data_IF_108820512232
#
_entry.id   IF_108820512232
#
_cell.length_a   1.000
_cell.length_b   1.000
_cell.length_c   1.000
_cell.angle_alpha   90.00
_cell.angle_beta   90.00
_cell.angle_gamma   90.00
#
_symmetry.space_group_name_H-M   'P 1'
#
loop_
_entity.id
_entity.type
_entity.pdbx_description
1 polymer ?
#
# COMPACT_ATOMS: atom_id res chain seq x y z
N UNK A 1 -42.23 -46.82 4.88
CA UNK A 1 -41.71 -46.07 4.03
C UNK A 1 -41.92 -44.67 4.15
N UNK A 2 -40.58 -44.02 5.12
CA UNK A 2 -40.38 -43.35 5.89
C UNK A 2 -39.70 -41.99 4.70
N UNK A 3 -40.32 -40.96 3.70
CA UNK A 3 -39.69 -39.98 3.17
C UNK A 3 -38.76 -39.32 4.23
N UNK A 4 -37.65 -39.54 3.52
CA UNK A 4 -36.63 -38.92 4.57
C UNK A 4 -36.25 -37.09 4.14
N UNK A 5 -37.34 -36.07 4.50
CA UNK A 5 -36.78 -34.24 4.53
C UNK A 5 -35.42 -34.23 5.07
N UNK A 6 -35.07 -34.06 3.58
CA UNK A 6 -33.72 -33.42 3.48
C UNK A 6 -33.93 -31.54 4.02
N UNK A 7 -33.92 -31.18 5.05
CA UNK A 7 -33.38 -30.21 5.52
C UNK A 7 -32.44 -29.88 4.42
N UNK A 8 -32.73 -28.41 3.74
CA UNK A 8 -32.24 -27.62 3.13
C UNK A 8 -31.23 -26.49 4.23
N UNK A 9 -30.22 -26.57 4.30
CA UNK A 9 -29.20 -25.77 5.30
C UNK A 9 -29.43 -24.86 3.72
N UNK A 10 -29.83 -23.48 4.00
CA UNK A 10 -29.67 -22.51 3.18
C UNK A 10 -28.14 -22.51 3.36
N UNK A 11 -27.59 -23.08 2.34
CA UNK A 11 -26.10 -21.85 2.53
C UNK A 11 -26.33 -20.73 1.97
N UNK A 12 -25.97 -19.26 2.68
CA UNK A 12 -25.89 -18.13 2.15
C UNK A 12 -25.13 -18.25 1.23
N UNK A 13 -25.38 -17.37 0.17
CA UNK A 13 -24.74 -16.98 -0.87
C UNK A 13 -23.60 -16.46 -1.15
N UNK A 14 -22.69 -17.02 -0.16
CA UNK A 14 -21.10 -16.68 -0.30
C UNK A 14 -20.66 -17.08 -1.80
N UNK A 15 -20.42 -15.79 -2.44
CA UNK A 15 -19.83 -16.13 -3.59
C UNK A 15 -18.49 -16.90 -3.36
N UNK A 16 -18.20 -17.65 -4.79
CA UNK A 16 -17.47 -19.12 -4.92
C UNK A 16 -16.01 -18.62 -4.11
N UNK A 17 -15.36 -19.22 -3.38
CA UNK A 17 -14.45 -18.83 -3.03
C UNK A 17 -13.09 -18.64 -4.05
N UNK A 18 -12.28 -18.10 -4.01
CA UNK A 18 -11.20 -17.60 -4.63
C UNK A 18 -9.60 -18.95 -4.88
N UNK A 19 -9.90 -20.03 -3.87
CA UNK A 19 -8.93 -20.66 -4.18
C UNK A 19 -7.36 -20.40 -4.26
N UNK A 20 -7.03 -21.21 -5.56
CA UNK A 20 -5.51 -20.79 -5.56
C UNK A 20 -5.36 -19.66 -6.70
N UNK A 21 -6.73 -19.06 -7.21
CA UNK A 21 -6.53 -17.70 -7.74
C UNK A 21 -6.03 -16.36 -7.21
N UNK A 22 -6.94 -16.79 -6.26
CA UNK A 22 -6.74 -15.16 -5.17
C UNK A 22 -5.15 -15.24 -4.10
N UNK A 23 -4.75 -16.61 -3.94
CA UNK A 23 -3.41 -16.69 -3.21
C UNK A 23 -2.28 -15.95 -4.45
N UNK A 24 -2.45 -16.52 -5.90
CA UNK A 24 -1.58 -15.83 -7.09
C UNK A 24 -2.05 -14.43 -7.03
N UNK A 25 -2.84 -14.08 -6.97
CA UNK A 25 -3.14 -12.73 -7.38
C UNK A 25 -2.49 -11.82 -5.89
N UNK A 26 -2.65 -12.51 -5.10
CA UNK A 26 -2.28 -11.48 -3.77
C UNK A 26 -0.63 -11.52 -3.88
N UNK A 27 -0.13 -12.58 -4.56
CA UNK A 27 1.28 -13.25 -4.76
C UNK A 27 1.81 -12.03 -5.99
N UNK A 28 1.11 -11.93 -7.17
CA UNK A 28 1.27 -10.85 -8.37
C UNK A 28 1.15 -9.33 -7.65
N UNK A 29 0.24 -9.27 -7.01
CA UNK A 29 0.68 -7.62 -6.77
C UNK A 29 0.76 -7.27 -5.55
N UNK A 30 0.79 -7.74 -4.56
CA UNK A 30 2.16 -7.86 -3.44
C UNK A 30 3.53 -7.59 -3.40
N UNK A 31 4.43 -9.00 -4.61
CA UNK A 31 5.22 -9.20 -4.43
C UNK A 31 5.56 -8.83 -5.49
N UNK A 32 4.88 -9.07 -6.57
CA UNK A 32 5.29 -8.36 -8.15
C UNK A 32 5.21 -7.13 -8.40
N UNK A 33 4.18 -6.41 -8.13
CA UNK A 33 3.87 -4.68 -7.76
C UNK A 33 5.37 -4.00 -7.56
N UNK A 34 4.76 -4.52 -5.90
CA UNK A 34 5.84 -4.13 -5.04
C UNK A 34 7.10 -4.22 -5.42
N UNK A 35 7.59 -5.22 -6.19
CA UNK A 35 9.35 -5.74 -6.98
C UNK A 35 9.44 -4.56 -7.89
N UNK A 36 8.61 -4.25 -8.77
CA UNK A 36 8.77 -3.45 -10.10
C UNK A 36 8.58 -1.84 -9.54
N UNK A 37 7.45 -1.30 -8.24
CA UNK A 37 8.22 -0.39 -7.46
C UNK A 37 9.41 -0.09 -6.78
N UNK A 38 10.06 -1.00 -5.99
CA UNK A 38 11.38 -1.38 -5.86
C UNK A 38 12.33 -1.25 -6.55
N UNK A 39 12.70 -1.41 -7.76
CA UNK A 39 13.08 -0.98 -8.89
C UNK A 39 12.83 0.46 -9.37
N UNK A 40 11.65 1.05 -9.29
CA UNK A 40 11.52 1.84 -9.86
C UNK A 40 12.61 2.98 -9.05
N UNK A 41 12.59 2.77 -7.27
CA UNK A 41 13.30 3.79 -6.39
C UNK A 41 14.52 3.49 -6.16
N UNK A 42 15.17 2.36 -6.43
CA UNK A 42 16.52 2.26 -6.57
C UNK A 42 16.91 2.81 -7.72
N UNK A 43 16.14 2.89 -9.09
CA UNK A 43 16.41 3.82 -10.07
C UNK A 43 16.67 5.29 -9.78
N UNK A 44 15.22 5.45 -9.04
CA UNK A 44 15.06 7.17 -8.92
C UNK A 44 16.17 7.99 -7.98
N UNK A 45 16.85 6.67 -6.87
CA UNK A 45 18.11 7.42 -5.86
C UNK A 45 19.10 7.34 -6.60
N UNK A 46 19.77 6.19 -7.26
CA UNK A 46 20.82 6.24 -8.06
C UNK A 46 20.85 7.44 -9.41
N UNK A 47 20.06 7.73 -10.02
CA UNK A 47 19.63 9.09 -10.56
C UNK A 47 19.97 9.96 -9.80
N UNK A 48 19.35 10.33 -8.67
CA UNK A 48 19.76 11.57 -7.43
C UNK A 48 20.86 11.48 -6.90
N UNK A 49 21.36 10.35 -7.07
CA UNK A 49 23.09 10.41 -6.16
C UNK A 49 24.07 10.84 -7.60
N UNK A 50 23.87 9.96 -9.01
CA UNK A 50 24.65 10.47 -10.01
C UNK A 50 24.42 11.84 -10.69
N UNK A 51 23.61 12.27 -10.04
CA UNK A 51 23.02 13.74 -11.11
C UNK A 51 23.27 14.69 -9.79
N UNK A 52 23.27 14.60 -8.61
CA UNK A 52 23.10 15.52 -7.71
C UNK A 52 24.06 15.53 -6.58
N UNK A 53 24.82 14.43 -6.50
CA UNK A 53 25.74 13.97 -5.28
C UNK A 53 24.65 13.14 -3.84
N UNK A 54 23.56 13.54 -3.85
CA UNK A 54 22.74 13.37 -2.89
C UNK A 54 21.19 13.21 -3.22
N UNK A 55 20.68 12.50 -2.48
CA UNK A 55 19.49 12.14 -2.25
C UNK A 55 18.13 13.38 -1.76
N UNK A 56 19.02 13.92 -0.74
CA UNK A 56 18.25 14.96 -0.14
C UNK A 56 17.67 16.02 -0.89
N UNK A 57 17.42 16.26 -2.04
CA UNK A 57 16.71 17.28 -2.56
C UNK A 57 15.30 16.72 -2.65
N UNK A 58 14.78 15.54 -2.46
CA UNK A 58 13.45 15.01 -2.14
C UNK A 58 13.07 15.47 -0.80
N UNK A 59 14.04 16.02 0.08
CA UNK A 59 13.36 16.62 1.52
C UNK A 59 12.96 17.76 1.51
N UNK A 60 13.68 18.72 0.23
CA UNK A 60 13.45 20.22 0.05
C UNK A 60 13.72 20.27 1.81
N UNK A 61 12.70 21.41 2.22
CA UNK A 61 12.88 22.18 3.54
C UNK A 61 13.72 21.15 4.66
N UNK A 62 13.09 19.73 4.45
CA UNK A 62 13.37 19.35 5.82
C UNK A 62 14.61 19.03 5.80
N UNK A 63 15.41 18.97 4.67
CA UNK A 63 16.54 19.12 4.36
C UNK A 63 17.48 20.14 5.82
N UNK A 64 16.68 21.02 5.97
CA UNK A 64 17.26 21.89 7.00
C UNK A 64 17.80 21.14 8.30
N UNK A 65 18.66 21.87 9.43
CA UNK A 65 18.77 21.27 10.35
C UNK A 65 18.20 21.34 11.68
N UNK A 66 17.10 22.30 11.03
CA UNK A 66 16.22 23.05 12.12
C UNK A 66 14.63 22.05 11.95
N UNK A 67 14.89 21.23 11.04
CA UNK A 67 13.46 19.96 10.30
C UNK A 67 14.19 19.00 10.61
N UNK A 68 15.25 18.27 11.66
CA UNK A 68 15.71 17.15 11.69
C UNK A 68 14.70 16.19 12.34
N UNK A 69 14.13 16.43 13.17
CA UNK A 69 13.52 15.74 14.30
C UNK A 69 12.02 15.45 13.19
N UNK A 70 11.59 16.69 12.13
CA UNK A 70 10.55 16.17 10.99
C UNK A 70 10.94 14.79 10.45
N UNK A 71 12.13 15.33 9.93
CA UNK A 71 13.15 13.83 9.04
C UNK A 71 13.15 12.54 9.21
N UNK A 72 13.68 12.75 10.83
CA UNK A 72 14.09 11.40 11.34
C UNK A 72 12.71 11.00 11.93
N UNK A 73 11.23 11.49 12.41
CA UNK A 73 9.57 11.07 12.67
C UNK A 73 9.74 10.44 10.71
N UNK A 74 10.10 10.99 9.83
CA UNK A 74 9.54 10.53 8.49
C UNK A 74 10.45 9.02 8.02
N UNK A 75 12.01 9.08 8.59
CA UNK A 75 12.55 7.87 8.31
C UNK A 75 11.82 6.88 8.70
N UNK A 76 11.21 6.93 10.63
CA UNK A 76 11.06 6.13 11.70
C UNK A 76 9.50 5.63 11.32
N UNK A 77 8.59 6.45 10.25
CA UNK A 77 7.49 6.24 9.68
C UNK A 77 7.07 5.46 8.41
N UNK A 78 8.23 6.01 7.73
CA UNK A 78 8.13 4.72 6.46
C UNK A 78 8.68 3.52 6.92
N UNK A 79 9.86 3.54 7.67
CA UNK A 79 9.93 1.98 8.47
C UNK A 79 8.96 1.22 8.74
N UNK A 80 8.24 2.08 9.59
CA UNK A 80 6.89 1.30 10.45
C UNK A 80 5.91 0.92 9.15
N UNK A 81 5.88 1.61 8.32
CA UNK A 81 4.55 1.18 7.19
C UNK A 81 5.59 0.12 6.00
N UNK A 82 6.67 0.31 6.27
CA UNK A 82 7.06 -0.68 5.21
C UNK A 82 7.55 -2.01 6.07
N UNK A 83 7.86 -2.27 7.24
CA UNK A 83 7.52 -3.23 8.46
C UNK A 83 5.85 -3.75 8.31
N UNK A 84 5.07 -3.30 8.57
CA UNK A 84 3.91 -2.98 8.22
C UNK A 84 3.11 -3.83 7.32
N UNK A 85 3.62 -4.02 6.20
CA UNK A 85 3.08 -4.39 5.23
C UNK A 85 3.30 -5.80 5.05
N UNK A 86 4.33 -6.37 5.84
CA UNK A 86 4.63 -8.09 6.17
C UNK A 86 3.96 -8.44 6.63
N UNK A 87 3.11 -8.30 7.70
CA UNK A 87 2.25 -8.76 8.58
C UNK A 87 1.36 -8.73 7.57
N UNK A 88 0.87 -7.82 6.74
CA UNK A 88 -0.56 -7.60 5.54
C UNK A 88 -0.42 -8.70 4.73
N UNK A 89 0.50 -9.09 4.19
CA UNK A 89 1.03 -9.71 2.79
C UNK A 89 1.03 -11.18 3.58
N UNK A 90 1.29 -11.48 4.91
CA UNK A 90 1.54 -12.86 5.27
C UNK A 90 -0.25 -13.36 5.83
N UNK A 91 -0.70 -12.15 6.60
CA UNK A 91 -2.41 -12.15 6.66
C UNK A 91 -3.17 -12.78 5.02
N UNK A 92 -2.24 -12.02 4.06
CA UNK A 92 -3.16 -12.34 3.21
C UNK A 92 -3.38 -13.40 2.60
N UNK A 93 -2.03 -14.01 2.30
CA UNK A 93 -1.27 -15.21 2.07
C UNK A 93 -1.93 -16.75 2.31
N UNK A 94 -2.59 -16.37 3.53
CA UNK A 94 -3.20 -17.19 4.62
C UNK A 94 -4.83 -17.35 3.94
N UNK A 95 -5.32 -16.28 4.51
CA UNK A 95 -6.83 -16.09 3.75
C UNK A 95 -7.33 -15.91 2.37
N UNK A 96 -6.49 -15.58 1.50
CA UNK A 96 -7.18 -15.23 0.47
C UNK A 96 -7.73 -16.46 -0.04
N UNK A 97 -7.26 -17.89 -0.01
CA UNK A 97 -7.40 -19.08 -0.54
C UNK A 97 -9.34 -19.33 -0.72
N UNK A 98 -9.92 -18.72 0.95
CA UNK A 98 -10.96 -18.64 1.78
C UNK A 98 -12.01 -17.81 1.58
N UNK A 99 -11.84 -16.40 0.85
CA UNK A 99 -12.30 -15.43 0.91
C UNK A 99 -13.15 -15.64 -0.48
N UNK A 100 -14.24 -15.26 -0.32
CA UNK A 100 -15.05 -14.69 -1.92
C UNK A 100 -14.27 -14.00 -2.76
N UNK A 101 -13.86 -14.04 -3.82
CA UNK A 101 -13.37 -13.99 -5.37
C UNK A 101 -13.35 -12.10 -4.93
N UNK A 102 -14.91 -12.06 -5.17
CA UNK A 102 -14.74 -10.42 -4.60
C UNK A 102 -13.98 -9.34 -4.06
N UNK A 103 -13.98 -10.62 -2.88
CA UNK A 103 -12.75 -9.35 -1.35
C UNK A 103 -11.65 -9.28 -1.90
N UNK A 104 -11.39 -10.57 -2.63
CA UNK A 104 -9.86 -10.78 -2.89
C UNK A 104 -9.33 -10.23 -4.25
N UNK A 105 -10.30 -9.65 -5.00
CA UNK A 105 -9.96 -9.08 -5.85
C UNK A 105 -10.02 -7.47 -5.59
N UNK A 106 -11.26 -6.55 -5.16
CA UNK A 106 -10.96 -5.81 -4.26
C UNK A 106 -10.18 -5.19 -3.71
N UNK A 107 -9.43 -6.07 -2.99
CA UNK A 107 -8.68 -5.48 -1.88
C UNK A 107 -7.13 -5.35 -2.74
N UNK A 108 -6.75 -6.64 -3.86
CA UNK A 108 -5.95 -6.29 -4.60
C UNK A 108 -6.10 -5.18 -5.64
N UNK A 109 -7.09 -4.93 -5.96
CA UNK A 109 -7.33 -4.10 -7.25
C UNK A 109 -6.72 -2.50 -6.66
N UNK A 110 -7.28 -2.78 -5.35
CA UNK A 110 -6.90 -0.75 -4.70
C UNK A 110 -6.17 -1.06 -4.23
N UNK A 111 -4.02 -1.89 -4.25
CA UNK A 111 -3.28 -2.07 -3.77
C UNK A 111 -2.63 -1.44 -5.27
N UNK A 112 -3.26 -2.74 -6.02
CA UNK A 112 -2.69 -2.49 -7.36
C UNK A 112 -2.69 -1.05 -7.94
N UNK A 113 -3.43 -0.61 -7.82
CA UNK A 113 -3.72 1.04 -8.28
C UNK A 113 -2.56 2.00 -7.59
N UNK A 114 -2.72 1.71 -5.92
CA UNK A 114 -1.95 2.14 -5.40
C UNK A 114 -0.31 1.98 -5.60
N UNK A 115 0.48 0.94 -6.11
CA UNK A 115 1.20 0.47 -6.31
C UNK A 115 1.91 1.08 -7.57
N UNK A 116 0.44 0.94 -8.81
CA UNK A 116 0.75 1.52 -9.98
C UNK A 116 1.30 3.42 -10.31
N UNK A 117 0.33 3.90 -9.24
CA UNK A 117 0.20 5.34 -9.09
C UNK A 117 2.02 5.66 -8.41
N UNK A 118 2.11 5.07 -7.31
CA UNK A 118 3.34 5.18 -7.19
C UNK A 118 4.51 4.96 -7.43
N UNK A 119 4.37 4.05 -8.89
CA UNK A 119 5.68 4.10 -10.36
C UNK A 119 5.85 5.73 -10.58
N UNK A 120 5.25 6.62 -10.56
CA UNK A 120 5.03 8.16 -11.58
C UNK A 120 5.74 9.00 -10.33
N UNK A 121 5.50 8.59 -9.06
CA UNK A 121 6.22 9.38 -7.84
C UNK A 121 7.70 10.17 -7.56
N UNK A 122 8.27 8.88 -7.97
CA UNK A 122 9.64 9.14 -7.77
C UNK A 122 10.41 9.96 -9.25
N UNK A 123 9.95 9.12 -10.40
CA UNK A 123 10.17 9.69 -11.57
C UNK A 123 10.06 11.04 -11.47
N UNK A 124 8.86 11.76 -11.33
CA UNK A 124 8.37 13.30 -11.79
C UNK A 124 8.98 13.46 -10.31
N UNK A 125 9.30 13.20 -9.36
CA UNK A 125 10.14 14.02 -8.43
C UNK A 125 11.73 14.20 -9.10
N UNK A 126 11.94 13.08 -9.88
CA UNK A 126 13.55 13.28 -10.60
C UNK A 126 13.31 14.58 -11.13
N UNK A 127 12.59 14.54 -12.53
CA UNK A 127 11.76 15.58 -13.50
C UNK A 127 11.97 16.92 -12.88
N UNK A 128 11.18 16.91 -11.59
CA UNK A 128 10.84 18.39 -10.89
C UNK A 128 12.17 18.52 -10.72
N UNK A 129 13.28 18.10 -10.08
CA UNK A 129 14.05 18.38 -9.19
C UNK A 129 15.07 18.99 -10.61
N UNK A 130 15.30 18.71 -11.73
CA UNK A 130 16.01 18.67 -12.70
C UNK A 130 15.58 20.11 -13.60
N UNK A 131 13.91 20.10 -13.58
CA UNK A 131 13.34 21.60 -14.48
C UNK A 131 12.00 21.75 -13.41
N UNK A 132 12.11 22.54 -12.25
CA UNK A 132 10.57 22.91 -11.88
C UNK A 132 10.07 23.72 -12.33
N UNK A 133 8.77 22.91 -12.44
CA UNK A 133 7.61 23.31 -12.46
C UNK A 133 6.15 23.53 -11.99
N UNK A 134 5.30 24.19 -12.02
CA UNK A 134 4.12 24.35 -11.52
C UNK A 134 2.79 23.63 -12.06
N UNK A 135 2.96 22.88 -13.01
CA UNK A 135 2.25 21.78 -14.12
C UNK A 135 2.86 20.65 -13.64
N UNK A 136 4.09 20.07 -13.60
CA UNK A 136 4.37 18.86 -12.42
C UNK A 136 4.56 18.46 -11.62
N UNK A 137 4.42 20.05 -10.47
CA UNK A 137 3.95 19.79 -9.16
C UNK A 137 2.72 19.21 -9.20
N UNK A 138 2.19 19.66 -9.65
CA UNK A 138 0.34 19.44 -9.33
C UNK A 138 0.45 18.23 -9.83
N UNK A 139 0.70 18.16 -10.64
CA UNK A 139 0.60 16.02 -11.25
C UNK A 139 1.24 15.53 -9.77
N UNK A 140 2.47 15.68 -9.42
CA UNK A 140 2.61 15.00 -8.23
C UNK A 140 2.11 14.76 -6.96
N UNK A 141 1.44 16.11 -6.72
CA UNK A 141 -0.24 16.25 -5.89
C UNK A 141 -0.92 15.49 -6.30
N UNK A 142 -1.32 15.42 -7.31
CA UNK A 142 -2.23 14.90 -7.90
C UNK A 142 -2.14 13.05 -7.75
N UNK A 143 -0.96 12.57 -8.38
CA UNK A 143 -0.37 11.26 -7.96
C UNK A 143 -0.67 10.91 -6.43
N UNK A 144 -0.19 11.70 -5.93
CA UNK A 144 -0.01 11.31 -4.10
C UNK A 144 -1.48 11.33 -3.31
N UNK A 145 -2.22 12.35 -3.92
CA UNK A 145 -3.67 11.79 -3.53
C UNK A 145 -4.10 10.56 -4.20
N UNK A 146 -4.15 10.12 -5.32
CA UNK A 146 -4.83 9.16 -5.64
C UNK A 146 -3.86 7.73 -5.09
N UNK A 147 -2.61 7.76 -4.81
CA UNK A 147 -1.81 6.41 -3.98
C UNK A 147 -2.52 6.87 -2.51
N UNK A 148 -2.74 7.68 -1.78
CA UNK A 148 -3.03 8.30 -0.45
C UNK A 148 -4.35 7.60 -0.42
N UNK A 149 -5.71 7.75 -1.21
CA UNK A 149 -6.71 7.47 -1.09
C UNK A 149 -6.96 5.97 -1.48
N UNK A 150 -5.89 5.18 -2.66
CA UNK A 150 -6.18 3.83 -2.67
C UNK A 150 -5.62 3.12 -1.67
N UNK A 151 -4.70 3.76 -1.00
CA UNK A 151 -4.12 2.88 0.08
C UNK A 151 -5.55 2.92 1.36
N UNK A 152 -5.71 3.74 1.77
CA UNK A 152 -6.82 4.07 2.37
C UNK A 152 -7.50 2.82 2.29
N UNK A 153 -8.49 2.91 0.86
CA UNK A 153 -9.51 1.98 0.28
C UNK A 153 -8.66 0.42 0.07
N UNK A 154 -7.57 0.13 0.43
CA UNK A 154 -6.68 -1.15 0.55
C UNK A 154 -6.79 -1.05 1.94
N UNK A 155 -6.46 -0.48 2.77
CA UNK A 155 -6.37 -0.92 4.34
C UNK A 155 -8.23 -0.90 4.70
N UNK A 156 -8.67 -0.37 4.39
CA UNK A 156 -10.36 -0.10 4.28
C UNK A 156 -10.61 -1.87 4.39
N UNK A 157 -10.52 -2.20 3.18
CA UNK A 157 -10.61 -3.10 2.49
C UNK A 157 -9.96 -4.56 2.82
N UNK A 158 -9.19 -4.52 3.68
CA UNK A 158 -8.44 -5.33 4.96
C UNK A 158 -9.10 -5.43 6.24
N UNK A 159 -9.42 -4.50 6.55
CA UNK A 159 -9.98 -4.39 8.05
C UNK A 159 -11.81 -4.75 7.74
N UNK A 160 -11.89 -4.98 6.96
CA UNK A 160 -13.39 -5.69 6.58
C UNK A 160 -13.37 -6.90 6.28
N UNK A 161 -12.41 -7.68 6.45
CA UNK A 161 -12.01 -8.94 6.07
C UNK A 161 -12.86 -9.88 7.74
N UNK A 162 -13.73 -10.64 7.61
CA UNK A 162 -14.85 -11.10 8.34
C UNK A 162 -14.22 -12.01 9.62
N UNK A 163 -14.37 -11.70 10.80
CA UNK A 163 -13.91 -12.11 11.50
C UNK A 163 -13.79 -13.92 11.42
N UNK A 164 -14.79 -14.51 11.00
CA UNK A 164 -14.99 -16.02 10.81
C UNK A 164 -13.17 -16.00 10.00
N UNK A 165 -12.22 -15.59 9.21
CA UNK A 165 -10.67 -15.75 8.78
C UNK A 165 -10.13 -15.81 9.62
N UNK A 166 -10.41 -15.51 11.15
CA UNK A 166 -9.73 -15.79 11.86
C UNK A 166 -9.09 -16.63 12.58
N UNK A 167 -9.82 -17.74 12.26
CA UNK A 167 -9.74 -19.29 12.96
C UNK A 167 -8.77 -20.12 11.66
N UNK A 168 -8.58 -18.98 10.94
CA UNK A 168 -7.36 -19.34 9.09
C UNK A 168 -5.83 -18.98 9.91
N UNK A 169 -6.05 -17.32 9.84
CA UNK A 169 -5.04 -16.49 10.44
C UNK A 169 -4.31 -16.80 11.71
N UNK A 170 -5.18 -17.02 12.87
CA UNK A 170 -4.90 -16.83 14.36
C UNK A 170 -5.20 -14.85 14.52
N UNK A 171 -5.46 -14.57 15.39
CA UNK A 171 -5.74 -13.41 16.24
C UNK A 171 -4.48 -12.70 15.80
N UNK A 172 -3.16 -12.97 16.54
CA UNK A 172 -2.27 -11.85 16.41
C UNK A 172 -1.73 -11.55 15.09
N UNK A 173 -1.30 -12.91 14.06
CA UNK A 173 -1.65 -12.39 12.67
C UNK A 173 -2.25 -11.31 12.11
N UNK A 174 -3.59 -11.19 12.70
CA UNK A 174 -4.53 -10.05 11.81
C UNK A 174 -4.52 -8.68 12.47
N UNK A 175 -4.24 -8.97 13.79
CA UNK A 175 -4.07 -7.71 14.00
C UNK A 175 -3.50 -6.89 14.11
N UNK A 176 -1.76 -7.77 13.83
CA UNK A 176 -0.15 -6.80 13.06
C UNK A 176 -0.83 -6.46 11.49
N UNK A 177 -1.50 -7.00 11.18
CA UNK A 177 -2.05 -7.03 9.90
C UNK A 177 -2.59 -6.13 9.47
N UNK A 178 -3.64 -5.57 10.60
CA UNK A 178 -4.77 -4.45 10.48
C UNK A 178 -4.07 -3.17 11.21
N UNK A 179 -2.94 -3.73 12.18
CA UNK A 179 -2.58 -2.14 12.36
C UNK A 179 -1.21 -1.72 11.14
N UNK A 180 -0.89 -2.42 11.32
CA UNK A 180 0.59 -2.40 9.96
C UNK A 180 -0.23 -2.13 8.17
N UNK A 181 -1.42 -2.33 7.82
CA UNK A 181 -2.31 -1.99 7.06
C UNK A 181 -2.73 -0.21 7.21
N UNK A 182 -3.31 0.10 8.33
CA UNK A 182 -3.58 0.88 9.06
C UNK A 182 -2.71 2.07 9.31
N UNK A 183 -1.51 1.62 9.37
CA UNK A 183 -0.53 3.23 9.27
C UNK A 183 0.32 3.00 8.37
N UNK A 184 0.05 2.32 7.44
CA UNK A 184 0.66 2.30 5.86
C UNK A 184 0.06 3.51 4.97
N UNK A 185 -1.65 3.44 5.52
CA UNK A 185 -2.53 4.38 5.08
C UNK A 185 -2.10 5.89 5.54
N UNK A 186 -2.28 5.19 6.82
CA UNK A 186 -1.87 6.90 7.72
C UNK A 186 -0.65 7.47 6.71
N UNK A 187 0.76 6.88 6.74
CA UNK A 187 1.80 7.25 6.51
C UNK A 187 1.88 7.37 4.64
N UNK A 188 1.11 6.78 3.37
CA UNK A 188 1.19 7.47 2.77
C UNK A 188 0.03 8.72 2.20
N UNK A 189 -1.18 8.60 3.04
CA UNK A 189 -2.06 9.61 2.72
C UNK A 189 -1.58 10.95 3.26
N UNK A 190 -1.25 10.97 4.61
CA UNK A 190 -1.27 12.07 5.70
C UNK A 190 0.08 12.77 5.33
N UNK A 191 1.25 12.00 5.98
CA UNK A 191 2.68 12.28 5.35
C UNK A 191 3.14 12.64 4.44
N UNK A 192 2.84 11.64 3.51
CA UNK A 192 3.60 11.83 1.81
C UNK A 192 1.95 12.69 1.22
N UNK A 193 0.91 12.34 1.43
CA UNK A 193 -0.46 13.01 0.64
C UNK A 193 -0.08 14.64 1.00
N UNK A 194 -0.03 15.26 2.19
CA UNK A 194 -0.34 16.43 2.95
C UNK A 194 0.64 17.00 3.54
N UNK A 195 1.64 16.19 4.28
CA UNK A 195 2.54 17.25 4.53
C UNK A 195 4.13 17.15 4.08
N UNK A 196 4.16 16.20 3.14
CA UNK A 196 5.28 16.34 2.17
C UNK A 196 5.83 17.29 1.16
N UNK A 197 4.64 17.42 0.74
CA UNK A 197 4.24 18.07 -0.89
C UNK A 197 5.13 19.94 -0.26
N UNK A 198 4.39 20.34 0.72
CA UNK A 198 4.35 21.56 0.76
C UNK A 198 6.07 21.78 1.43
N UNK A 199 6.14 20.52 1.66
CA UNK A 199 8.39 20.75 2.06
C UNK A 199 8.84 20.46 0.91
N UNK A 200 8.21 19.69 0.15
CA UNK A 200 9.38 19.95 -1.24
C UNK A 200 9.28 20.85 -2.46
N UNK A 201 7.93 21.46 -2.32
CA UNK A 201 8.07 22.79 -3.11
C UNK A 201 9.00 24.15 -2.28
N UNK A 202 10.05 24.33 -2.38
CA UNK A 202 10.85 24.80 -1.71
C UNK A 202 12.25 25.71 -2.67
#
# INVERSE_FOLDING_TARGET
>A
MAEGAQEGVCQPLLGESSGRRGTVLVLLVYCGLGALLMADYVWGFATLVHRYHTAMGLWGRMAQPSLNWLRYTYYASMGLAAVGYFPALAHMLVVAGTLPKHVVDRICGFFAIFFFTELFWLPMCVAYLDKPNATLFLFIRLQLACSGLSAIAWAYSVLTIPSSSVEVSGRPLQLAAFAGTSYFAFHCAVLDGILWPPMFHA
#
